data_IF_985784499573
#
_entry.id   IF_985784499573
#
_cell.length_a   1.000
_cell.length_b   1.000
_cell.length_c   1.000
_cell.angle_alpha   90.00
_cell.angle_beta   90.00
_cell.angle_gamma   90.00
#
_symmetry.space_group_name_H-M   'P 1'
#
loop_
_entity.id
_entity.type
_entity.pdbx_description
1 polymer ?
#
# COMPACT_ATOMS: atom_id res chain seq x y z
N UNK A 1 34.25 -34.81 -11.32
CA UNK A 1 35.48 -34.51 -10.55
C UNK A 1 35.00 -33.07 -9.29
N UNK A 2 34.58 -31.88 -10.18
CA UNK A 2 34.51 -30.91 -8.89
C UNK A 2 33.22 -30.95 -7.99
N UNK A 3 32.22 -32.29 -7.92
CA UNK A 3 31.28 -32.67 -6.76
C UNK A 3 31.68 -33.65 -5.78
N UNK A 4 32.73 -33.88 -6.31
CA UNK A 4 32.89 -35.20 -5.38
C UNK A 4 34.13 -34.73 -4.92
N UNK A 5 35.66 -34.06 -5.22
CA UNK A 5 37.20 -33.41 -4.93
C UNK A 5 36.89 -32.47 -4.01
N UNK A 6 36.07 -31.79 -4.42
CA UNK A 6 35.78 -30.35 -3.91
C UNK A 6 34.86 -30.22 -2.45
N UNK A 7 34.40 -31.28 -2.45
CA UNK A 7 33.31 -32.07 -0.98
C UNK A 7 33.89 -32.72 0.08
N UNK A 8 35.10 -33.46 -0.14
CA UNK A 8 35.41 -34.00 1.42
C UNK A 8 36.07 -33.27 2.76
N UNK A 9 36.15 -32.50 2.41
CA UNK A 9 36.47 -30.90 3.62
C UNK A 9 37.95 -31.01 3.92
N UNK A 10 38.02 -29.98 4.69
CA UNK A 10 39.29 -29.82 5.01
C UNK A 10 39.80 -28.04 5.13
N UNK A 11 40.38 -28.37 6.04
CA UNK A 11 40.68 -26.95 6.51
C UNK A 11 42.09 -25.92 5.44
N UNK A 12 41.26 -25.16 4.81
CA UNK A 12 41.92 -24.61 3.85
C UNK A 12 43.39 -23.87 5.23
N UNK A 13 44.85 -24.48 5.31
CA UNK A 13 45.74 -23.86 6.27
C UNK A 13 45.86 -22.18 5.77
N UNK A 14 45.12 -22.02 6.86
CA UNK A 14 45.34 -20.28 6.49
C UNK A 14 47.03 -19.73 6.68
N UNK A 15 47.79 -18.87 5.76
CA UNK A 15 48.81 -18.76 5.60
C UNK A 15 49.40 -18.63 6.84
N UNK A 16 50.69 -19.30 7.34
CA UNK A 16 51.23 -18.50 8.95
C UNK A 16 51.15 -16.51 8.58
N UNK A 17 50.40 -16.40 9.21
CA UNK A 17 50.89 -14.83 8.99
C UNK A 17 52.17 -14.46 10.23
N UNK A 18 52.85 -14.07 9.16
CA UNK A 18 53.52 -13.73 10.63
C UNK A 18 53.31 -12.15 10.82
N UNK A 19 53.61 -12.03 12.20
CA UNK A 19 52.93 -11.45 13.27
C UNK A 19 53.12 -9.63 12.73
N UNK A 20 52.77 -9.05 11.75
CA UNK A 20 53.32 -7.41 11.38
C UNK A 20 51.78 -7.07 10.45
N UNK A 21 51.09 -6.36 10.56
CA UNK A 21 50.05 -5.33 9.94
C UNK A 21 49.73 -5.61 8.73
N UNK A 22 47.79 -5.62 8.77
CA UNK A 22 47.14 -5.05 8.30
C UNK A 22 46.13 -6.43 8.13
N UNK A 23 44.78 -5.72 8.66
CA UNK A 23 43.29 -5.90 8.29
C UNK A 23 42.93 -6.27 7.10
N UNK A 24 43.30 -8.22 6.43
CA UNK A 24 42.65 -8.25 5.19
C UNK A 24 41.64 -8.85 5.39
N UNK A 25 40.23 -8.58 4.92
CA UNK A 25 38.78 -8.71 5.15
C UNK A 25 38.67 -10.08 5.49
N UNK A 26 37.92 -10.84 6.97
CA UNK A 26 37.85 -11.90 6.97
C UNK A 26 36.54 -12.75 5.83
N UNK A 27 38.03 -13.46 5.24
CA UNK A 27 37.04 -14.49 3.84
C UNK A 27 36.62 -15.20 4.68
N UNK A 28 35.17 -15.52 4.59
CA UNK A 28 34.34 -16.66 5.03
C UNK A 28 35.02 -18.19 3.57
N UNK A 29 35.69 -18.61 4.22
CA UNK A 29 36.12 -19.69 3.70
C UNK A 29 34.66 -20.62 3.57
N UNK A 30 34.03 -20.97 2.22
CA UNK A 30 33.12 -21.53 2.30
C UNK A 30 33.85 -22.63 2.61
N UNK A 31 33.35 -23.84 4.03
CA UNK A 31 33.89 -25.15 4.19
C UNK A 31 32.41 -25.87 3.55
N UNK A 32 32.75 -26.39 2.16
CA UNK A 32 31.91 -27.23 1.79
C UNK A 32 32.05 -28.38 2.03
N UNK A 33 31.86 -28.99 3.08
CA UNK A 33 31.76 -30.11 3.04
C UNK A 33 30.55 -30.87 2.70
N UNK A 34 30.64 -32.44 2.30
CA UNK A 34 29.17 -33.15 2.02
C UNK A 34 28.44 -33.31 3.32
N UNK A 35 27.27 -33.08 3.42
CA UNK A 35 26.74 -33.57 4.26
C UNK A 35 25.99 -34.96 4.32
N UNK A 36 25.68 -35.61 3.31
CA UNK A 36 24.66 -36.54 2.71
C UNK A 36 25.62 -36.77 1.44
N UNK A 37 25.29 -38.22 0.85
CA UNK A 37 25.78 -39.16 0.14
C UNK A 37 24.32 -40.07 0.00
N UNK A 38 24.09 -40.34 -1.90
CA UNK A 38 23.32 -40.97 -2.25
C UNK A 38 24.30 -41.71 -3.37
N UNK A 39 23.91 -43.41 -2.78
CA UNK A 39 24.20 -43.84 -3.86
C UNK A 39 22.97 -45.06 -4.39
N UNK A 40 23.15 -45.51 -6.09
CA UNK A 40 22.55 -45.99 -6.24
C UNK A 40 23.26 -47.61 -6.66
N UNK A 41 22.95 -48.60 -6.86
CA UNK A 41 23.53 -49.75 -6.91
C UNK A 41 23.56 -49.63 -8.25
N UNK A 42 24.31 -50.55 -8.95
CA UNK A 42 24.50 -50.18 -10.76
C UNK A 42 23.87 -51.16 -11.46
N UNK A 43 23.48 -52.69 -10.72
CA UNK A 43 22.76 -53.68 -11.65
C UNK A 43 21.16 -52.34 -11.69
N UNK A 44 20.35 -51.72 -10.43
CA UNK A 44 19.59 -51.12 -9.93
C UNK A 44 18.84 -49.68 -10.69
N UNK A 45 20.03 -49.33 -11.48
CA UNK A 45 20.10 -47.58 -12.12
C UNK A 45 19.18 -47.44 -13.49
N UNK A 46 18.87 -48.02 -13.98
CA UNK A 46 18.35 -48.13 -15.45
C UNK A 46 16.51 -48.28 -14.73
N UNK A 47 16.41 -48.75 -13.49
CA UNK A 47 15.18 -48.83 -12.83
C UNK A 47 14.59 -47.63 -12.06
N UNK A 48 15.90 -47.35 -10.93
CA UNK A 48 15.46 -45.97 -10.40
C UNK A 48 15.29 -44.50 -11.45
N UNK A 49 16.81 -44.70 -12.40
CA UNK A 49 17.31 -43.58 -13.11
C UNK A 49 15.81 -43.92 -14.42
N UNK A 50 14.60 -43.80 -14.26
CA UNK A 50 13.87 -43.81 -15.69
C UNK A 50 13.30 -42.33 -15.96
N UNK A 51 13.01 -42.57 -17.42
CA UNK A 51 12.36 -41.39 -18.29
C UNK A 51 11.11 -41.23 -17.74
N UNK A 52 10.62 -40.72 -16.65
CA UNK A 52 9.08 -39.38 -16.58
C UNK A 52 9.12 -38.91 -17.28
N UNK A 53 7.90 -38.94 -18.02
CA UNK A 53 7.11 -37.97 -19.10
C UNK A 53 6.08 -37.19 -17.96
N UNK A 54 5.32 -36.57 -19.25
CA UNK A 54 4.25 -35.75 -19.32
C UNK A 54 3.00 -36.86 -18.39
N UNK A 55 2.92 -38.08 -19.01
CA UNK A 55 1.78 -38.85 -19.13
C UNK A 55 2.41 -39.43 -17.71
N UNK A 56 2.96 -39.71 -17.25
CA UNK A 56 3.57 -40.38 -16.10
C UNK A 56 2.51 -39.62 -14.49
N UNK A 57 2.28 -38.61 -14.60
CA UNK A 57 1.68 -37.17 -14.08
C UNK A 57 0.19 -37.92 -14.08
N UNK A 58 -0.38 -37.82 -12.87
CA UNK A 58 -1.96 -37.94 -12.84
C UNK A 58 -2.67 -37.11 -13.15
N UNK A 59 -3.57 -36.49 -14.43
CA UNK A 59 -4.31 -35.26 -14.64
C UNK A 59 -4.64 -34.20 -13.97
N UNK A 60 -5.28 -34.87 -12.68
CA UNK A 60 -5.92 -34.06 -11.80
C UNK A 60 -4.49 -33.23 -10.87
N UNK A 61 -3.15 -33.54 -10.95
CA UNK A 61 -2.12 -33.14 -10.43
C UNK A 61 -1.50 -31.94 -11.51
N UNK A 62 -1.46 -32.66 -12.73
CA UNK A 62 -1.56 -31.72 -13.57
C UNK A 62 -2.39 -29.92 -13.97
N UNK A 63 -3.31 -30.48 -13.93
CA UNK A 63 -4.65 -29.45 -13.86
C UNK A 63 -4.44 -28.33 -12.89
N UNK A 64 -3.80 -29.04 -11.53
CA UNK A 64 -3.78 -28.06 -10.26
C UNK A 64 -2.18 -26.98 -10.62
N UNK A 65 -1.34 -27.78 -10.78
CA UNK A 65 0.11 -27.44 -11.14
C UNK A 65 0.20 -26.30 -11.78
N UNK A 66 -0.89 -26.18 -13.03
CA UNK A 66 -0.66 -25.51 -14.30
C UNK A 66 -1.39 -24.34 -13.39
N UNK A 67 -2.69 -24.08 -13.07
CA UNK A 67 -3.22 -23.48 -11.84
C UNK A 67 -2.80 -22.63 -10.67
N UNK A 68 -1.80 -23.30 -10.41
CA UNK A 68 -0.70 -22.68 -9.27
C UNK A 68 0.14 -22.23 -9.66
N UNK A 69 0.70 -22.58 -11.01
CA UNK A 69 1.48 -21.89 -11.89
C UNK A 69 1.29 -20.79 -12.38
N UNK A 70 -0.38 -20.56 -13.12
CA UNK A 70 -1.00 -19.42 -13.30
C UNK A 70 -0.83 -18.66 -11.77
N UNK A 71 -1.44 -18.56 -11.10
CA UNK A 71 -1.55 -17.81 -10.01
C UNK A 71 -0.71 -17.32 -9.10
N UNK A 72 0.74 -17.81 -9.52
CA UNK A 72 2.15 -17.46 -9.64
C UNK A 72 2.40 -16.18 -9.94
N UNK A 73 2.52 -16.67 -11.51
CA UNK A 73 2.60 -15.64 -12.91
C UNK A 73 1.75 -14.39 -11.98
N UNK A 74 0.50 -14.62 -12.39
CA UNK A 74 -0.21 -13.50 -11.83
C UNK A 74 0.05 -12.81 -10.71
N UNK A 75 0.13 -13.56 -9.49
CA UNK A 75 0.64 -12.65 -8.30
C UNK A 75 2.29 -12.11 -8.60
N UNK A 76 3.23 -12.86 -9.35
CA UNK A 76 4.16 -11.79 -10.00
C UNK A 76 3.87 -10.77 -10.60
N UNK A 77 3.15 -10.49 -11.58
CA UNK A 77 2.94 -9.66 -12.15
C UNK A 77 2.25 -8.32 -11.68
N UNK A 78 1.35 -8.85 -10.90
CA UNK A 78 0.82 -7.67 -9.89
C UNK A 78 1.76 -7.22 -8.99
N UNK A 79 2.51 -7.35 -8.58
CA UNK A 79 3.81 -7.33 -7.42
C UNK A 79 4.74 -6.26 -8.15
N UNK A 80 5.10 -6.95 -9.96
CA UNK A 80 6.34 -6.08 -11.07
C UNK A 80 5.14 -4.94 -10.91
N UNK A 81 3.93 -4.56 -11.33
CA UNK A 81 3.05 -3.62 -11.47
C UNK A 81 2.41 -2.80 -10.46
N UNK A 82 2.49 -3.53 -8.71
CA UNK A 82 2.50 -2.54 -7.67
C UNK A 82 2.79 -1.09 -7.70
N UNK A 83 4.08 -1.01 -7.75
CA UNK A 83 4.62 0.64 -7.82
C UNK A 83 4.21 1.67 -8.57
N UNK A 84 3.21 1.33 -10.12
CA UNK A 84 2.80 1.88 -10.54
C UNK A 84 1.42 2.67 -9.92
N UNK A 85 0.89 1.57 -8.91
CA UNK A 85 -0.51 2.00 -8.34
C UNK A 85 -0.12 3.07 -6.97
N UNK A 86 -1.05 4.02 -6.93
CA UNK A 86 -0.80 4.20 -5.44
C UNK A 86 -2.92 4.22 -4.83
N UNK A 87 -2.26 4.45 -3.58
CA UNK A 87 -4.22 3.94 -2.79
C UNK A 87 -4.07 5.95 -2.46
N UNK A 88 -5.45 6.05 -2.57
CA UNK A 88 -6.39 7.49 -2.34
C UNK A 88 -7.46 7.32 -1.73
N UNK A 89 -7.15 7.38 -0.04
CA UNK A 89 -8.50 7.59 0.85
C UNK A 89 -9.27 8.89 1.43
N UNK A 90 -10.47 8.81 0.98
CA UNK A 90 -10.74 9.83 0.70
C UNK A 90 -12.29 9.58 1.94
N UNK A 91 -12.20 10.67 2.74
CA UNK A 91 -13.21 11.12 3.71
C UNK A 91 -14.35 11.73 3.19
N UNK A 92 -15.41 11.66 3.54
CA UNK A 92 -16.63 12.58 3.31
C UNK A 92 -17.17 13.18 4.64
N UNK A 93 -18.52 14.38 5.00
CA UNK A 93 -18.87 14.05 5.93
C UNK A 93 -19.80 13.08 6.45
N UNK A 94 -20.33 11.99 5.37
CA UNK A 94 -21.41 10.93 6.09
C UNK A 94 -20.23 9.74 7.10
N UNK A 95 -18.77 9.94 6.15
CA UNK A 95 -18.16 8.90 7.70
C UNK A 95 -17.73 9.63 8.49
N UNK A 96 -17.87 11.16 8.78
CA UNK A 96 -17.53 11.19 10.14
C UNK A 96 -18.51 11.14 10.78
N UNK A 97 -20.17 11.67 10.20
CA UNK A 97 -21.13 11.04 10.88
C UNK A 97 -21.49 9.98 11.32
N UNK A 98 -21.06 9.12 10.62
CA UNK A 98 -21.37 7.17 11.03
C UNK A 98 -19.85 7.25 12.22
N UNK A 99 -18.84 7.49 12.41
CA UNK A 99 -17.98 7.23 13.13
C UNK A 99 -17.68 8.44 14.72
N UNK A 100 -18.05 9.45 14.45
CA UNK A 100 -18.36 10.46 15.50
C UNK A 100 -19.43 9.86 16.39
N UNK A 101 -18.51 9.99 17.91
CA UNK A 101 -19.27 9.27 19.27
C UNK A 101 -19.08 7.38 19.14
N UNK A 102 -18.67 6.89 18.49
CA UNK A 102 -18.47 5.39 18.33
C UNK A 102 -17.22 5.04 19.10
N UNK A 103 -16.32 4.25 18.19
CA UNK A 103 -14.37 3.78 18.91
C UNK A 103 -14.06 4.75 18.39
N UNK A 104 -14.20 5.76 17.97
CA UNK A 104 -13.26 7.06 17.80
C UNK A 104 -13.89 8.34 18.48
N UNK A 105 -12.64 8.73 19.47
CA UNK A 105 -13.22 10.07 20.26
C UNK A 105 -12.02 11.36 19.81
N UNK A 106 -11.08 11.11 19.60
CA UNK A 106 -10.01 12.54 19.36
C UNK A 106 -10.19 12.44 17.66
N UNK A 107 -9.89 11.27 16.87
CA UNK A 107 -9.78 11.47 15.52
C UNK A 107 -11.70 12.13 14.75
N UNK A 108 -11.62 12.44 13.97
CA UNK A 108 -12.62 12.64 13.08
C UNK A 108 -13.09 11.07 12.41
N UNK A 109 -12.39 10.77 11.99
CA UNK A 109 -12.36 9.19 11.22
C UNK A 109 -11.32 7.97 11.12
N UNK A 110 -11.70 7.29 11.22
CA UNK A 110 -10.56 5.84 11.00
C UNK A 110 -10.87 6.01 9.54
N UNK A 111 -8.97 5.54 9.09
CA UNK A 111 -9.10 6.01 7.49
C UNK A 111 -9.05 4.58 6.86
N UNK A 112 -9.11 3.90 7.58
CA UNK A 112 -9.53 1.89 7.15
C UNK A 112 -10.41 2.10 7.08
N UNK A 113 -11.54 2.68 7.43
CA UNK A 113 -13.12 2.33 7.19
C UNK A 113 -13.86 3.48 6.40
N UNK A 114 -12.76 4.10 5.63
CA UNK A 114 -13.52 4.82 4.41
C UNK A 114 -12.88 4.86 3.09
N UNK A 115 -13.73 5.39 2.04
CA UNK A 115 -13.33 4.71 0.56
C UNK A 115 -12.01 4.81 -0.03
N UNK A 116 -11.60 3.56 -0.04
CA UNK A 116 -10.15 3.56 -1.06
C UNK A 116 -9.74 3.86 -2.40
N UNK A 117 -8.75 4.54 -2.95
CA UNK A 117 -9.48 4.16 -4.67
C UNK A 117 -7.67 3.77 -4.74
N UNK A 118 -7.31 2.57 -5.49
CA UNK A 118 -6.75 2.35 -6.29
C UNK A 118 -6.26 2.91 -7.25
N UNK A 119 -5.00 3.88 -7.66
CA UNK A 119 -5.15 5.15 -8.65
C UNK A 119 -3.81 4.77 -9.22
N UNK A 120 -3.48 4.56 -11.05
CA UNK A 120 -2.28 4.54 -11.42
C UNK A 120 -1.53 6.14 -11.10
N UNK A 121 -0.43 6.11 -10.66
CA UNK A 121 0.58 7.61 -10.13
C UNK A 121 0.72 7.88 -11.30
N UNK A 122 0.61 8.00 -12.85
CA UNK A 122 0.81 8.78 -13.44
C UNK A 122 -1.03 9.27 -14.23
N UNK A 123 -1.71 8.95 -13.55
CA UNK A 123 -3.31 9.53 -13.38
C UNK A 123 -2.98 10.66 -13.68
N UNK A 124 -4.04 11.75 -14.24
CA UNK A 124 -4.20 13.59 -13.81
C UNK A 124 -5.15 13.23 -12.90
N UNK A 125 -4.79 13.94 -11.99
CA UNK A 125 -5.92 14.08 -10.67
C UNK A 125 -6.85 14.57 -11.11
N UNK A 126 -7.21 15.39 -12.16
CA UNK A 126 -8.28 15.88 -12.59
C UNK A 126 -9.66 14.52 -12.96
N UNK A 127 -8.93 13.16 -13.91
CA UNK A 127 -9.42 12.23 -14.26
C UNK A 127 -9.84 11.44 -13.03
N UNK A 128 -8.81 11.52 -11.48
CA UNK A 128 -9.41 11.14 -10.22
C UNK A 128 -10.51 11.56 -10.02
N UNK A 129 -11.04 12.91 -9.76
CA UNK A 129 -12.35 13.53 -9.44
C UNK A 129 -13.58 13.09 -10.37
N UNK A 130 -12.91 12.52 -11.68
CA UNK A 130 -14.31 11.93 -12.21
C UNK A 130 -15.04 10.51 -12.16
N UNK A 131 -13.43 9.64 -11.00
CA UNK A 131 -14.07 8.16 -10.69
C UNK A 131 -14.28 8.69 -9.53
N UNK A 132 -14.01 9.80 -8.78
CA UNK A 132 -14.83 9.55 -7.60
C UNK A 132 -16.21 10.17 -8.09
N UNK A 133 -16.61 11.16 -8.58
CA UNK A 133 -18.17 11.42 -9.28
C UNK A 133 -18.66 10.20 -9.59
N UNK A 134 -18.01 9.53 -10.56
CA UNK A 134 -18.84 7.99 -10.81
C UNK A 134 -19.15 6.94 -9.72
N UNK A 135 -18.26 6.99 -8.65
CA UNK A 135 -18.45 5.93 -7.63
C UNK A 135 -19.14 6.96 -6.66
N UNK A 136 -19.60 7.84 -6.08
CA UNK A 136 -20.11 8.63 -5.35
C UNK A 136 -20.90 9.43 -5.68
N UNK A 137 -21.27 9.23 -6.74
CA UNK A 137 -22.35 10.12 -7.77
C UNK A 137 -22.46 12.34 -7.52
N UNK A 138 -20.99 12.53 -7.26
CA UNK A 138 -21.11 13.92 -6.83
C UNK A 138 -20.05 14.58 -7.54
N UNK A 139 -20.45 15.07 -9.08
CA UNK A 139 -19.96 15.50 -10.20
C UNK A 139 -19.05 16.91 -9.71
N UNK A 140 -17.78 16.40 -10.41
CA UNK A 140 -16.25 17.30 -10.48
C UNK A 140 -16.70 18.72 -9.63
N UNK A 141 -17.54 19.76 -10.48
CA UNK A 141 -17.72 21.15 -10.02
C UNK A 141 -17.55 21.29 -8.73
N UNK A 142 -18.74 20.08 -8.23
CA UNK A 142 -18.97 20.47 -6.50
C UNK A 142 -18.23 19.78 -5.47
N UNK A 143 -16.92 19.44 -6.11
CA UNK A 143 -15.72 18.36 -5.18
C UNK A 143 -14.65 19.15 -5.06
N UNK A 144 -14.42 19.57 -3.69
CA UNK A 144 -13.31 19.92 -3.27
C UNK A 144 -12.31 19.12 -2.49
N UNK A 145 -11.14 18.61 -2.43
CA UNK A 145 -10.37 18.27 -1.62
C UNK A 145 -9.49 18.79 -0.83
N UNK A 146 -9.32 18.33 0.30
CA UNK A 146 -8.40 19.22 1.06
C UNK A 146 -7.65 18.07 1.63
N UNK A 147 -6.11 18.09 1.72
CA UNK A 147 -5.31 17.65 2.54
C UNK A 147 -5.40 17.64 4.32
N UNK A 148 -5.54 16.16 4.52
CA UNK A 148 -4.81 15.78 6.13
C UNK A 148 -3.95 15.90 6.52
N UNK A 149 -3.22 16.72 7.55
CA UNK A 149 -2.22 16.46 7.97
C UNK A 149 -2.05 15.65 9.75
N UNK A 150 -1.33 14.97 9.76
CA UNK A 150 -0.99 14.79 11.16
C UNK A 150 -0.33 16.13 11.86
N UNK A 151 -1.08 16.03 13.66
CA UNK A 151 -0.88 17.39 14.21
C UNK A 151 0.20 16.29 15.54
N UNK A 152 0.74 17.54 16.19
CA UNK A 152 1.64 16.94 16.94
C UNK A 152 1.17 15.86 18.34
N UNK A 153 -0.39 16.54 18.57
CA UNK A 153 -1.21 15.65 19.62
C UNK A 153 -2.22 14.45 18.86
N UNK A 154 -1.11 13.88 17.87
CA UNK A 154 -1.18 12.78 16.80
C UNK A 154 -2.86 12.46 16.45
N UNK A 155 -3.35 13.54 16.46
CA UNK A 155 -4.68 13.69 15.68
C UNK A 155 -4.16 13.59 14.20
N UNK A 156 -5.30 13.51 13.27
CA UNK A 156 -5.71 13.56 12.08
C UNK A 156 -6.54 14.55 11.59
N UNK A 157 -6.43 15.77 10.54
CA UNK A 157 -7.46 16.71 10.46
C UNK A 157 -7.30 17.30 9.40
N UNK A 158 -8.13 17.64 8.72
CA UNK A 158 -8.46 18.62 7.37
C UNK A 158 -7.36 19.85 7.58
N UNK A 159 -6.72 20.09 6.74
CA UNK A 159 -5.73 20.93 7.21
C UNK A 159 -5.79 22.15 6.02
N UNK A 160 -5.76 21.81 4.86
CA UNK A 160 -6.23 23.07 3.84
C UNK A 160 -6.84 22.63 2.25
N UNK A 161 -7.40 23.26 1.37
CA UNK A 161 -8.07 22.83 0.65
C UNK A 161 -6.78 22.57 -0.64
N UNK A 162 -6.90 21.67 -1.26
CA UNK A 162 -5.95 21.93 -2.76
C UNK A 162 -6.13 23.10 -3.79
N UNK A 163 -4.59 23.76 -4.22
CA UNK A 163 -4.53 24.50 -4.94
C UNK A 163 -5.14 23.91 -6.50
N UNK A 164 -5.62 25.09 -7.13
CA UNK A 164 -5.46 24.70 -8.76
C UNK A 164 -4.01 24.26 -8.96
N UNK A 165 -2.97 24.61 -8.73
CA UNK A 165 -1.74 23.86 -9.45
C UNK A 165 -1.64 22.43 -9.32
N UNK A 166 -1.86 22.10 -7.75
CA UNK A 166 -1.85 20.76 -7.18
C UNK A 166 -3.05 20.13 -8.32
N UNK A 167 -3.94 20.24 -7.78
CA UNK A 167 -4.82 19.73 -8.51
C UNK A 167 -5.09 19.70 -10.18
N UNK A 168 -3.92 20.24 -11.10
CA UNK A 168 -3.25 20.22 -12.25
C UNK A 168 -2.15 18.86 -12.39
N UNK A 169 -1.67 18.48 -11.31
CA UNK A 169 -0.46 17.23 -11.33
C UNK A 169 -1.43 16.33 -11.13
N UNK A 170 -0.39 15.10 -11.53
CA UNK A 170 -0.73 13.43 -11.79
C UNK A 170 -0.77 13.22 -10.27
N UNK A 171 -1.77 12.22 -9.77
CA UNK A 171 -1.93 11.64 -8.49
C UNK A 171 -0.38 11.74 -7.74
N UNK A 172 0.60 10.84 -8.64
CA UNK A 172 2.17 10.03 -8.10
C UNK A 172 2.43 11.56 -7.68
N UNK A 173 2.58 12.73 -8.53
CA UNK A 173 3.17 14.12 -7.97
C UNK A 173 2.51 14.72 -7.02
N UNK A 174 1.11 15.00 -7.10
CA UNK A 174 0.50 14.82 -5.80
C UNK A 174 0.70 14.52 -4.51
N UNK A 175 0.68 13.41 -4.75
CA UNK A 175 1.53 12.33 -3.14
C UNK A 175 2.45 12.88 -2.98
N UNK A 176 3.45 13.00 -3.89
CA UNK A 176 5.31 13.39 -3.29
C UNK A 176 5.00 14.97 -2.66
N UNK A 177 4.51 15.48 -3.07
CA UNK A 177 4.50 17.00 -2.58
C UNK A 177 3.89 17.15 -1.56
N UNK A 178 2.12 16.61 -1.51
CA UNK A 178 1.58 16.37 -0.44
C UNK A 178 2.03 15.81 1.29
N UNK A 179 2.85 14.36 1.12
CA UNK A 179 3.48 13.51 1.56
C UNK A 179 4.76 13.98 2.36
N UNK A 180 4.72 15.14 3.00
CA UNK A 180 6.53 15.49 3.49
C UNK A 180 7.10 14.37 4.09
N UNK A 181 6.21 13.29 4.81
CA UNK A 181 6.72 12.37 6.41
C UNK A 181 6.08 11.17 4.93
N UNK A 182 6.42 10.82 4.01
CA UNK A 182 6.30 9.40 3.15
C UNK A 182 5.38 8.72 3.21
N UNK A 183 4.51 9.21 4.01
CA UNK A 183 3.29 8.11 3.77
C UNK A 183 2.93 7.36 2.66
N UNK A 184 2.45 5.97 2.77
CA UNK A 184 2.36 5.35 1.62
C UNK A 184 1.02 5.04 1.35
N UNK A 185 0.11 6.27 1.73
CA UNK A 185 -1.01 6.55 1.04
C UNK A 185 -0.98 7.83 1.28
N UNK A 186 -2.31 8.72 0.21
CA UNK A 186 -2.59 10.41 -0.06
C UNK A 186 -3.96 10.17 0.87
N UNK A 187 -3.95 10.80 1.66
CA UNK A 187 -5.32 10.85 2.60
C UNK A 187 -5.90 12.60 1.90
N UNK A 188 -7.30 12.40 2.16
CA UNK A 188 -8.43 13.44 1.42
C UNK A 188 -9.67 13.49 2.10
N UNK A 189 -10.24 14.60 2.43
CA UNK A 189 -11.27 15.06 2.69
C UNK A 189 -12.04 15.49 1.42
N UNK A 190 -12.99 15.15 1.15
CA UNK A 190 -13.97 15.55 0.37
C UNK A 190 -15.08 16.40 0.82
N UNK A 191 -14.86 18.03 0.83
CA UNK A 191 -15.97 18.62 1.15
C UNK A 191 -16.78 18.86 -0.05
N UNK A 192 -17.86 18.27 0.26
CA UNK A 192 -19.26 19.01 -0.73
C UNK A 192 -20.41 19.77 0.05
N UNK A 193 -21.00 20.65 -0.61
CA UNK A 193 -21.83 21.47 0.35
C UNK A 193 -23.69 21.13 -0.66
N UNK A 194 -24.49 20.32 -0.03
CA UNK A 194 -25.87 20.09 -0.21
C UNK A 194 -26.96 21.24 -0.12
N UNK A 195 -27.49 21.66 -1.03
CA UNK A 195 -28.81 22.51 -1.07
C UNK A 195 -29.89 21.74 -0.15
N UNK A 196 -31.17 22.45 0.36
CA UNK A 196 -32.11 22.22 1.46
C UNK A 196 -32.58 21.13 0.03
N UNK A 197 -32.26 21.01 -1.11
CA UNK A 197 -33.27 20.00 -1.98
C UNK A 197 -32.05 18.78 -2.06
N UNK A 198 -31.35 19.03 -1.44
CA UNK A 198 -30.05 17.56 -1.26
C UNK A 198 -29.05 17.23 -2.40
N UNK A 199 -29.10 18.66 -3.35
CA UNK A 199 -28.69 18.83 -4.56
C UNK A 199 -27.45 19.21 -4.34
N UNK A 200 -25.87 18.78 -4.71
CA UNK A 200 -24.97 19.42 -4.66
C UNK A 200 -24.66 20.74 -4.77
N UNK A 201 -24.39 21.83 -4.22
CA UNK A 201 -24.10 23.40 -4.74
C UNK A 201 -22.97 23.51 -5.12
N UNK A 202 -22.44 24.66 -5.30
CA UNK A 202 -20.90 25.43 -5.81
C UNK A 202 -20.28 26.03 -4.77
N UNK A 203 -19.50 25.11 -4.37
CA UNK A 203 -18.93 26.02 -3.21
C UNK A 203 -17.97 27.63 -3.03
N UNK A 204 -18.32 27.62 -2.13
CA UNK A 204 -17.88 29.05 -2.26
C UNK A 204 -16.34 29.58 -2.73
N UNK A 205 -15.73 30.29 -3.26
CA UNK A 205 -13.87 29.99 -3.89
C UNK A 205 -12.92 30.02 -1.88
N UNK A 206 -12.52 29.42 -1.91
CA UNK A 206 -11.55 29.72 -0.49
C UNK A 206 -10.56 30.67 -0.81
N UNK A 207 -10.82 31.46 0.72
CA UNK A 207 -9.55 32.41 0.56
C UNK A 207 -8.19 31.57 1.70
N UNK A 208 -7.09 32.17 1.83
CA UNK A 208 -6.67 31.47 3.23
C UNK A 208 -6.60 31.68 4.62
N UNK A 209 -7.07 32.82 4.68
CA UNK A 209 -8.23 33.30 5.94
C UNK A 209 -9.43 32.50 6.36
N UNK A 210 -10.17 31.64 5.54
CA UNK A 210 -11.16 30.79 5.85
C UNK A 210 -10.48 29.88 6.63
N UNK A 211 -11.33 29.44 7.35
CA UNK A 211 -11.62 27.93 8.33
C UNK A 211 -12.53 27.49 8.06
N UNK A 212 -12.32 25.92 8.28
CA UNK A 212 -13.12 25.27 8.07
C UNK A 212 -13.49 24.18 9.58
N UNK A 213 -14.46 24.68 10.19
CA UNK A 213 -14.67 24.13 11.95
C UNK A 213 -15.74 22.87 11.40
N UNK A 214 -15.29 21.98 12.11
CA UNK A 214 -16.13 20.62 12.60
C UNK A 214 -17.09 21.27 14.22
N UNK A 215 -18.21 21.24 13.78
CA UNK A 215 -19.24 20.69 15.86
C UNK A 215 -19.36 19.61 16.11
N UNK A 216 -19.37 19.16 16.92
CA UNK A 216 -20.06 18.33 17.49
C UNK A 216 -20.28 18.46 18.66
N UNK A 217 -21.91 18.03 19.15
CA UNK A 217 -22.78 18.04 19.77
C UNK A 217 -22.78 17.26 21.11
N UNK A 218 -22.69 17.13 22.11
CA UNK A 218 -23.02 16.05 23.02
C UNK A 218 -24.30 15.86 23.56
N UNK A 219 -24.81 15.09 23.72
CA UNK A 219 -26.33 14.67 24.25
C UNK A 219 -25.78 13.86 25.76
N UNK A 220 -26.00 14.48 27.02
CA UNK A 220 -25.60 14.22 28.57
C UNK A 220 -26.86 13.09 28.73
N UNK A 221 -27.69 13.10 28.23
CA UNK A 221 -29.16 12.17 28.70
C UNK A 221 -28.53 10.83 27.92
N UNK A 222 -27.92 11.11 26.62
CA UNK A 222 -27.69 9.68 25.99
C UNK A 222 -26.49 9.15 26.08
N UNK A 223 -25.47 10.09 26.70
CA UNK A 223 -23.97 10.32 26.47
C UNK A 223 -23.55 9.69 25.20
N UNK A 224 -23.62 10.42 24.12
CA UNK A 224 -23.57 10.43 22.51
C UNK A 224 -23.29 11.76 22.13
N UNK A 225 -22.21 11.29 21.11
CA UNK A 225 -21.91 12.87 20.63
C UNK A 225 -22.43 12.38 19.48
N UNK A 226 -22.89 13.78 18.89
CA UNK A 226 -23.31 13.53 17.58
C UNK A 226 -22.89 14.37 16.71
N UNK A 227 -22.70 14.84 15.01
CA UNK A 227 -22.26 15.84 14.29
C UNK A 227 -23.16 16.54 14.19
N UNK A 228 -23.43 17.87 13.95
CA UNK A 228 -24.11 18.99 13.51
C UNK A 228 -24.26 19.56 12.23
N UNK A 229 -22.99 19.93 11.99
CA UNK A 229 -22.57 20.71 10.46
C UNK A 229 -21.01 21.09 10.58
N UNK A 230 -20.62 21.36 9.39
CA UNK A 230 -19.43 22.30 9.22
C UNK A 230 -19.78 23.06 9.05
N UNK A 231 -19.31 24.32 9.75
CA UNK A 231 -19.44 25.66 9.07
C UNK A 231 -17.97 26.73 9.11
N UNK A 232 -18.49 27.17 7.68
CA UNK A 232 -17.13 27.69 7.63
C UNK A 232 -17.48 29.34 8.18
N UNK A 233 -16.09 29.99 8.28
CA UNK A 233 -16.12 31.20 8.89
C UNK A 233 -14.61 31.85 7.92
#
# INVERSE_FOLDING_TARGET
KRALEEQYGGEEELPQTNPGLNNTPFKFTKYSNAYMLVYIRESDKDKIICNVDEKDIAEHLRIRLEKDREEKERRKKEKAEAHLYTIIKVARDDDLTAQIGKDIYFDLVDHDKVPSFRIQKQMPFTQFKEEVAKELGIPTQFQRFWLWAKRQNHTYRPNRPLTPQEEALTVGQLKEAANKAHNAELKLFLEVELGLDLKPLTLPDKTREDILLFFKLYDPEKEQLRKLSSSQM
#
